data_IF_216714645377
#
_entry.id   IF_216714645377
#
_cell.length_a   1.000
_cell.length_b   1.000
_cell.length_c   1.000
_cell.angle_alpha   90.00
_cell.angle_beta   90.00
_cell.angle_gamma   90.00
#
_symmetry.space_group_name_H-M   'P 1'
#
loop_
_entity.id
_entity.type
_entity.pdbx_description
1 polymer ?
#
# COMPACT_ATOMS: atom_id res chain seq x y z
N UNK A 1 -5.05 -6.29 -1.81
CA UNK A 1 -4.72 -7.04 -0.44
C UNK A 1 -5.40 -8.13 -0.10
N UNK A 2 -6.17 -8.44 -0.96
CA UNK A 2 -6.68 -9.86 -0.39
C UNK A 2 -5.53 -11.36 -0.50
N UNK A 3 -5.33 -11.11 -1.94
CA UNK A 3 -4.32 -12.36 -2.18
C UNK A 3 -3.26 -12.79 -0.92
N UNK A 4 -2.50 -11.35 -0.71
CA UNK A 4 -1.68 -11.07 0.02
C UNK A 4 -1.90 -11.96 1.21
N UNK A 5 -2.75 -11.71 1.49
CA UNK A 5 -3.35 -11.92 3.31
C UNK A 5 -3.99 -13.90 3.26
N UNK A 6 -4.03 -13.63 2.13
CA UNK A 6 -4.51 -15.65 1.88
C UNK A 6 -3.41 -16.19 2.26
N UNK A 7 -1.61 -15.93 2.22
CA UNK A 7 -0.56 -16.65 2.48
C UNK A 7 0.54 -15.71 3.33
N UNK A 8 0.24 -15.12 4.00
CA UNK A 8 0.91 -14.28 4.88
C UNK A 8 0.03 -13.85 6.11
N UNK A 9 0.50 -13.70 7.19
CA UNK A 9 -0.47 -13.14 8.34
C UNK A 9 -0.24 -11.12 7.75
N UNK A 10 -1.27 -10.63 7.85
CA UNK A 10 -1.47 -9.31 7.82
C UNK A 10 -0.17 -8.52 8.57
N UNK A 11 -0.43 -8.53 9.88
CA UNK A 11 1.28 -8.19 10.41
C UNK A 11 2.70 -8.28 9.83
N UNK A 12 2.40 -9.33 9.12
CA UNK A 12 4.02 -8.86 8.23
C UNK A 12 4.00 -8.61 6.78
N UNK A 13 2.58 -7.89 6.38
CA UNK A 13 2.46 -7.41 4.84
C UNK A 13 2.79 -6.10 4.83
N UNK A 14 3.93 -5.33 3.95
CA UNK A 14 4.25 -3.77 3.90
C UNK A 14 3.76 -3.77 2.43
N UNK A 15 3.70 -2.78 2.01
CA UNK A 15 3.32 -1.96 0.70
C UNK A 15 4.01 -1.04 0.46
N UNK A 16 4.75 -0.84 -0.57
CA UNK A 16 6.08 -0.56 -0.85
C UNK A 16 5.92 -0.84 -2.82
N UNK A 17 6.62 0.36 -3.67
CA UNK A 17 6.82 -0.09 -4.81
C UNK A 17 7.90 -1.51 -5.47
N UNK A 18 7.93 -1.74 -6.18
CA UNK A 18 8.60 -3.08 -6.78
C UNK A 18 10.04 -2.71 -6.26
N UNK A 19 10.25 -1.62 -6.58
CA UNK A 19 11.84 -1.17 -7.04
C UNK A 19 11.82 0.32 -6.44
N UNK A 20 13.29 0.56 -6.27
CA UNK A 20 13.29 2.58 -6.64
C UNK A 20 13.28 3.02 -7.61
N UNK A 21 12.64 4.31 -7.38
CA UNK A 21 12.08 5.14 -8.06
C UNK A 21 13.36 6.14 -8.83
N UNK A 22 14.45 6.13 -8.97
CA UNK A 22 15.39 6.74 -9.40
C UNK A 22 14.89 7.02 -11.30
N UNK A 23 14.26 6.05 -11.93
CA UNK A 23 14.03 6.43 -13.37
C UNK A 23 12.88 7.02 -13.83
N UNK A 24 12.05 7.39 -12.58
CA UNK A 24 10.66 7.81 -12.36
C UNK A 24 10.46 9.48 -12.55
N UNK A 25 9.49 10.04 -12.75
CA UNK A 25 9.39 11.74 -12.98
C UNK A 25 8.45 11.95 -11.51
N UNK A 26 8.92 13.21 -11.21
CA UNK A 26 8.19 13.41 -9.96
C UNK A 26 6.49 13.63 -9.95
N UNK A 27 6.13 14.14 -10.99
CA UNK A 27 4.66 14.04 -11.46
C UNK A 27 3.91 12.71 -11.43
N UNK A 28 4.57 11.85 -11.54
CA UNK A 28 4.24 10.56 -11.52
C UNK A 28 4.18 9.81 -10.32
N UNK A 29 5.92 9.77 -9.90
CA UNK A 29 6.04 9.47 -8.57
C UNK A 29 5.22 10.13 -7.09
N UNK A 30 4.54 10.96 -7.42
CA UNK A 30 3.52 11.72 -6.59
C UNK A 30 2.23 10.75 -6.52
N UNK A 31 1.81 11.14 -7.62
CA UNK A 31 0.44 10.59 -7.80
C UNK A 31 0.14 9.25 -7.87
N UNK A 32 1.35 8.20 -7.84
CA UNK A 32 1.37 6.72 -8.14
C UNK A 32 1.87 6.68 -6.07
N UNK A 33 2.57 7.43 -5.52
CA UNK A 33 2.91 6.88 -4.13
C UNK A 33 1.75 7.54 -3.19
N UNK A 34 1.08 8.69 -3.24
CA UNK A 34 -0.52 8.97 -2.98
C UNK A 34 -1.61 8.35 -2.83
N UNK A 35 -1.46 7.75 -4.22
CA UNK A 35 -2.76 6.61 -4.60
C UNK A 35 -2.08 4.77 -3.66
N UNK A 36 -1.29 4.74 -3.25
CA UNK A 36 -0.88 4.06 -2.78
C UNK A 36 -0.76 4.21 -1.13
N UNK A 37 -0.62 4.87 -0.63
CA UNK A 37 -1.11 5.43 0.60
C UNK A 37 -2.74 5.22 0.80
N UNK A 38 -3.11 5.94 0.05
CA UNK A 38 -4.99 5.75 0.18
C UNK A 38 -5.18 4.75 0.24
N UNK A 39 -4.77 3.69 -0.69
CA UNK A 39 -5.16 2.27 -0.69
C UNK A 39 -4.79 1.71 0.71
N UNK A 40 -3.43 2.22 0.94
CA UNK A 40 -2.69 1.29 2.34
C UNK A 40 -4.04 1.56 3.55
N UNK A 41 -3.99 3.01 3.70
CA UNK A 41 -4.81 3.88 4.77
C UNK A 41 -5.94 3.36 4.57
N UNK A 42 -6.81 3.01 3.85
CA UNK A 42 -8.57 1.81 3.03
C UNK A 42 -8.55 1.46 4.01
N UNK A 43 -7.21 0.17 3.46
CA UNK A 43 -7.74 -1.17 4.45
C UNK A 43 -6.77 -1.33 5.53
N UNK A 44 -6.25 -0.30 6.53
CA UNK A 44 -6.22 -0.54 8.52
C UNK A 44 -7.36 0.12 8.53
N UNK A 45 -8.07 0.99 7.62
CA UNK A 45 -9.58 1.35 8.61
C UNK A 45 -10.46 0.60 8.31
N UNK A 46 -10.74 -0.22 7.50
CA UNK A 46 -11.58 -1.71 7.10
C UNK A 46 -11.43 -2.60 8.30
N UNK A 47 -10.16 -2.74 8.82
CA UNK A 47 -10.11 -3.43 9.82
C UNK A 47 -9.92 -3.58 11.40
N UNK A 48 -10.06 -2.22 11.38
CA UNK A 48 -10.34 -1.61 13.17
C UNK A 48 -12.28 -2.17 13.73
N UNK A 49 -12.32 -3.36 14.46
CA UNK A 49 -12.89 -3.46 14.97
C UNK A 49 -14.31 -2.43 15.99
N UNK A 50 -13.61 -1.36 15.95
CA UNK A 50 -14.37 0.13 16.40
C UNK A 50 -14.33 1.11 15.67
N UNK A 51 -14.58 0.99 14.26
CA UNK A 51 -14.92 2.23 12.95
C UNK A 51 -16.48 1.70 12.27
#
# INVERSE_FOLDING_TARGET
>A
MNKAEAVLPRGHLWVNPDCGLKTREWKEVKLSLTNMVKAASKLRSLNNPMG
#
